data_IF_811019643316
#
_entry.id   IF_811019643316
#
_cell.length_a   1.000
_cell.length_b   1.000
_cell.length_c   1.000
_cell.angle_alpha   90.00
_cell.angle_beta   90.00
_cell.angle_gamma   90.00
#
_symmetry.space_group_name_H-M   'P 1'
#
loop_
_entity.id
_entity.type
_entity.pdbx_description
1 polymer ?
#
# COMPACT_ATOMS: atom_id res chain seq x y z
N UNK A 1 12.18 0.84 4.94
CA UNK A 1 11.39 1.80 5.23
C UNK A 1 10.00 1.60 4.25
N UNK A 2 8.91 1.41 4.68
CA UNK A 2 7.70 1.08 3.95
C UNK A 2 7.17 2.78 3.57
N UNK A 3 6.83 3.01 2.99
CA UNK A 3 6.49 4.06 2.29
C UNK A 3 5.06 3.92 1.96
N UNK A 4 4.22 4.88 2.51
CA UNK A 4 3.02 4.97 1.69
C UNK A 4 2.71 6.46 1.73
N UNK A 5 1.80 6.72 0.58
CA UNK A 5 2.06 8.55 -0.17
C UNK A 5 0.76 8.07 -0.52
N UNK A 6 -0.19 9.31 -0.73
CA UNK A 6 -1.06 9.83 -1.68
C UNK A 6 -0.82 11.13 -1.85
N UNK A 7 -1.88 11.36 -3.37
CA UNK A 7 -2.09 12.63 -3.56
C UNK A 7 -3.26 13.35 -3.93
N UNK A 8 -3.91 14.87 -3.69
CA UNK A 8 -4.66 15.31 -4.28
C UNK A 8 -4.44 16.21 -5.30
N UNK A 9 -4.93 17.05 -5.65
CA UNK A 9 -4.74 18.47 -6.77
C UNK A 9 -3.89 19.38 -5.76
N UNK A 10 -4.05 19.84 -4.58
CA UNK A 10 -3.18 21.10 -3.98
C UNK A 10 -2.57 20.37 -2.66
N UNK A 11 -2.86 18.99 -2.10
CA UNK A 11 -2.48 18.28 -1.11
C UNK A 11 -1.66 16.75 -1.28
N UNK A 12 -0.48 16.84 -1.21
CA UNK A 12 0.41 15.47 -0.82
C UNK A 12 0.59 15.06 0.18
N UNK A 13 0.39 13.98 1.01
CA UNK A 13 0.75 13.10 2.42
C UNK A 13 1.76 12.01 1.66
N UNK A 14 2.75 12.04 2.74
CA UNK A 14 3.51 11.00 2.50
C UNK A 14 3.91 10.52 4.06
N UNK A 15 4.08 8.77 4.47
CA UNK A 15 3.88 8.55 5.51
C UNK A 15 5.11 7.37 5.80
N UNK A 16 6.26 7.16 6.51
CA UNK A 16 7.51 5.91 6.29
C UNK A 16 6.82 5.57 8.13
N UNK A 17 7.28 4.40 7.64
CA UNK A 17 7.09 3.03 8.71
C UNK A 17 8.01 2.11 8.92
N UNK A 18 8.39 1.38 10.33
CA UNK A 18 9.25 0.30 10.08
C UNK A 18 8.17 -0.71 9.09
N UNK A 19 8.70 -1.85 8.57
CA UNK A 19 8.34 -3.08 8.15
C UNK A 19 9.25 -3.94 7.70
N UNK A 20 9.19 -4.98 7.57
CA UNK A 20 10.27 -6.17 7.13
C UNK A 20 9.81 -6.09 5.78
N UNK A 21 10.83 -5.65 4.64
CA UNK A 21 10.63 -5.46 3.20
C UNK A 21 11.54 -6.87 2.54
N UNK A 22 10.98 -8.11 2.15
CA UNK A 22 11.40 -9.25 1.94
C UNK A 22 11.88 -8.90 0.15
N UNK A 23 11.19 -7.91 -0.46
CA UNK A 23 11.20 -7.60 -1.62
C UNK A 23 10.97 -6.12 -1.78
N UNK A 24 11.81 -5.28 -2.56
CA UNK A 24 11.46 -4.30 -2.91
C UNK A 24 10.90 -3.98 -4.03
N UNK A 25 9.92 -2.78 -3.68
CA UNK A 25 8.53 -2.64 -5.10
C UNK A 25 7.52 -1.54 -4.65
N UNK A 26 6.91 -1.45 -5.47
CA UNK A 26 5.52 -0.21 -5.38
C UNK A 26 4.80 -0.64 -6.58
N UNK A 27 3.25 0.07 -5.76
CA UNK A 27 2.08 -0.83 -6.04
C UNK A 27 0.88 1.01 -6.21
N UNK A 28 -0.05 1.09 -6.29
CA UNK A 28 -1.04 1.73 -6.20
C UNK A 28 -2.34 1.32 -6.16
N UNK A 29 -2.97 1.16 -4.71
CA UNK A 29 -4.10 0.83 -4.43
C UNK A 29 -5.40 1.72 -4.05
N UNK A 30 -6.69 1.03 -3.88
CA UNK A 30 -7.48 2.56 -3.90
C UNK A 30 -7.79 2.46 -1.92
N UNK A 31 -6.99 3.98 -1.76
CA UNK A 31 -6.92 3.82 -0.17
C UNK A 31 -8.05 3.75 0.27
N UNK A 32 -8.98 3.80 0.49
CA UNK A 32 -10.62 3.83 0.79
C UNK A 32 -10.70 2.11 1.38
N UNK A 33 -10.32 1.16 0.23
CA UNK A 33 -10.91 -0.08 0.36
C UNK A 33 -9.63 -0.91 1.19
N UNK A 34 -8.04 -0.10 1.08
CA UNK A 34 -6.86 -0.76 1.77
C UNK A 34 -7.76 -0.54 3.36
N UNK A 35 -7.63 0.85 3.86
CA UNK A 35 -8.40 0.93 5.13
C UNK A 35 -9.57 0.46 5.46
N UNK A 36 -10.42 -0.10 4.89
CA UNK A 36 -11.61 -1.16 5.36
C UNK A 36 -11.16 -2.28 5.53
N UNK A 37 -10.38 -3.00 4.92
CA UNK A 37 -9.50 -4.00 4.85
C UNK A 37 -8.91 -4.22 6.19
N UNK A 38 -8.01 -3.74 6.32
CA UNK A 38 -7.16 -3.12 7.31
C UNK A 38 -7.73 -3.25 8.74
N UNK A 39 -9.01 -2.35 8.62
CA UNK A 39 -10.07 -2.31 10.14
C UNK A 39 -10.35 -3.41 10.62
N UNK A 40 -10.59 -4.35 9.61
CA UNK A 40 -11.56 -5.32 9.75
C UNK A 40 -10.78 -6.75 10.16
N UNK A 41 -9.28 -6.91 9.66
CA UNK A 41 -8.10 -7.59 10.14
C UNK A 41 -7.87 -7.54 12.05
N UNK A 42 -7.78 -9.09 12.83
CA UNK A 42 -7.48 -9.04 13.84
C UNK A 42 -6.01 -7.97 14.25
N UNK A 43 -5.74 -7.14 15.26
CA UNK A 43 -4.36 -7.14 15.64
C UNK A 43 -3.22 -8.08 15.65
N UNK A 44 -2.69 -8.10 14.72
CA UNK A 44 -1.73 -9.37 14.11
C UNK A 44 -0.85 -8.59 13.32
N UNK A 45 0.37 -9.54 12.93
CA UNK A 45 1.33 -9.10 11.64
C UNK A 45 0.11 -9.27 10.43
N UNK A 46 0.33 -8.39 9.36
CA UNK A 46 -0.38 -8.24 7.87
C UNK A 46 1.10 -8.37 7.07
N UNK A 47 0.65 -9.35 6.18
CA UNK A 47 1.50 -9.56 4.82
C UNK A 47 0.72 -8.88 3.79
N UNK A 48 1.72 -8.14 3.02
CA UNK A 48 1.42 -7.43 2.09
C UNK A 48 2.35 -8.05 1.17
N UNK A 49 2.00 -8.81 -0.61
CA UNK A 49 2.33 -9.46 -1.58
C UNK A 49 1.82 -8.90 -2.74
N UNK A 50 2.81 -8.25 -4.00
CA UNK A 50 2.01 -8.02 -5.25
C UNK A 50 2.19 -9.06 -6.48
N UNK A 51 1.34 -9.42 -6.56
CA UNK A 51 1.14 -10.71 -7.40
C UNK A 51 1.66 -10.12 -8.55
N UNK A 52 2.08 -11.20 -9.66
CA UNK A 52 1.73 -11.18 -11.46
C UNK A 52 0.94 -9.89 -11.97
N UNK A 53 -0.13 -9.90 -12.11
CA UNK A 53 -1.10 -8.70 -12.48
C UNK A 53 -1.92 -8.06 -11.56
N UNK A 54 -0.68 -7.38 -11.03
CA UNK A 54 -0.82 -6.44 -9.74
C UNK A 54 -1.98 -6.65 -8.75
N UNK A 55 -2.45 -7.53 -8.54
CA UNK A 55 -2.92 -7.66 -7.87
C UNK A 55 -2.40 -7.76 -5.87
N UNK A 56 -2.62 -7.19 -4.99
CA UNK A 56 -2.00 -6.93 -3.67
C UNK A 56 -2.90 -8.25 -2.89
N UNK A 57 -2.10 -9.62 -2.81
CA UNK A 57 -2.47 -10.33 -1.58
C UNK A 57 -2.27 -9.90 -0.45
N UNK A 58 -3.29 -10.12 0.74
CA UNK A 58 -3.38 -9.14 2.05
C UNK A 58 -3.32 -10.50 3.05
N UNK A 59 -2.45 -10.93 3.86
CA UNK A 59 -2.54 -11.77 4.78
C UNK A 59 -2.81 -11.75 6.01
N UNK A 60 -3.46 -12.43 6.94
CA UNK A 60 -3.64 -11.47 8.39
C UNK A 60 -4.03 -12.88 9.28
N UNK A 61 -3.34 -14.02 9.65
CA UNK A 61 -3.33 -15.49 10.20
C UNK A 61 -4.32 -16.12 9.14
N UNK A 62 -5.66 -16.53 9.50
CA UNK A 62 -6.33 -17.34 8.82
C UNK A 62 -7.20 -16.71 7.12
N UNK A 63 -6.95 -15.02 7.43
CA UNK A 63 -7.58 -14.44 6.48
C UNK A 63 -6.85 -14.32 5.60
N UNK A 64 -7.47 -14.25 4.02
CA UNK A 64 -6.71 -13.91 2.96
C UNK A 64 -7.65 -12.98 2.28
N UNK A 65 -7.12 -11.67 1.87
CA UNK A 65 -7.93 -10.95 0.58
C UNK A 65 -7.21 -10.47 -0.36
N UNK A 66 -7.79 -10.66 -1.38
CA UNK A 66 -6.75 -10.12 -3.05
C UNK A 66 -7.89 -8.99 -3.16
N UNK A 67 -6.76 -7.90 -3.52
CA UNK A 67 -6.72 -6.65 -3.57
C UNK A 67 -6.47 -5.83 -4.91
N UNK A 68 -7.50 -5.30 -6.24
CA UNK A 68 -6.85 -5.06 -7.31
C UNK A 68 -5.74 -3.60 -6.92
N UNK A 69 -4.39 -4.28 -7.49
CA UNK A 69 -3.97 -3.12 -7.69
C UNK A 69 -3.58 -2.49 -8.97
N UNK A 70 -2.75 -1.56 -9.12
CA UNK A 70 -2.34 -0.25 -10.47
C UNK A 70 -1.00 0.18 -10.49
N UNK A 71 -0.36 -0.19 -11.46
CA UNK A 71 1.22 -0.14 -11.78
C UNK A 71 1.19 1.26 -11.41
N UNK A 72 2.58 1.01 -10.32
CA UNK A 72 3.02 2.49 -9.33
C UNK A 72 3.40 3.80 -10.35
N UNK A 73 4.17 3.43 -11.86
CA UNK A 73 4.79 4.15 -12.94
C UNK A 73 2.98 4.88 -13.36
N UNK A 74 1.98 4.35 -13.29
CA UNK A 74 0.67 5.28 -13.55
C UNK A 74 0.58 6.37 -12.68
N UNK A 75 0.84 6.39 -11.56
CA UNK A 75 0.88 7.29 -10.35
C UNK A 75 1.44 8.59 -10.73
N UNK A 76 1.13 9.54 -10.23
CA UNK A 76 1.42 10.73 -10.75
C UNK A 76 2.52 10.78 -9.69
N UNK A 77 3.88 11.53 -10.22
CA UNK A 77 5.01 11.57 -9.14
C UNK A 77 4.52 12.55 -7.99
N UNK A 78 4.89 11.99 -6.79
CA UNK A 78 4.65 13.17 -5.62
C UNK A 78 5.24 14.59 -5.76
N UNK A 79 4.84 15.59 -5.69
CA UNK A 79 5.70 16.61 -5.74
C UNK A 79 6.90 16.41 -4.55
N UNK A 80 8.51 16.59 -5.11
CA UNK A 80 9.36 16.96 -4.19
C UNK A 80 9.04 17.80 -3.07
N UNK A 81 9.12 17.04 -1.30
CA UNK A 81 8.59 17.68 -0.17
C UNK A 81 10.29 18.52 -0.11
N UNK A 82 10.70 19.71 -1.01
CA UNK A 82 11.76 20.38 -0.56
C UNK A 82 11.52 20.29 1.22
N UNK A 83 12.20 19.78 1.72
CA UNK A 83 12.64 20.70 3.40
C UNK A 83 12.99 21.95 3.06
#
# INVERSE_FOLDING_TARGET
>A
MLKLAGSSLNLSIEHHMEATIQKEGSIVVPARLLAEIVRKLPDAEIDFSVLSNNNVKITCLNSIVTLQGFSADEYPALPDIAE
#
